data_IF_554642593252
#
_entry.id   IF_554642593252
#
_cell.length_a   1.000
_cell.length_b   1.000
_cell.length_c   1.000
_cell.angle_alpha   90.00
_cell.angle_beta   90.00
_cell.angle_gamma   90.00
#
_symmetry.space_group_name_H-M   'P 1'
#
loop_
_entity.id
_entity.type
_entity.pdbx_description
1 polymer ?
#
# COMPACT_ATOMS: atom_id res chain seq x y z
N UNK A 1 13.85 17.57 2.59
CA UNK A 1 13.55 17.16 4.05
C UNK A 1 11.72 18.17 4.02
N UNK A 2 11.35 16.80 5.15
CA UNK A 2 9.98 17.87 5.88
C UNK A 2 10.18 18.89 6.39
N UNK A 3 9.56 19.78 6.45
CA UNK A 3 9.68 20.89 7.19
C UNK A 3 8.18 20.70 8.07
N UNK A 4 8.16 21.09 9.32
CA UNK A 4 7.04 21.27 9.97
C UNK A 4 6.62 22.67 9.67
N UNK A 5 4.92 22.58 9.53
CA UNK A 5 3.88 24.02 9.11
C UNK A 5 3.20 24.13 10.37
N UNK A 6 2.98 25.48 10.77
CA UNK A 6 2.52 25.81 11.21
C UNK A 6 0.80 26.51 10.56
N UNK A 7 0.71 26.01 9.88
CA UNK A 7 -0.43 26.14 8.79
C UNK A 7 -1.84 25.44 9.31
N UNK A 8 -2.80 26.06 9.42
CA UNK A 8 -4.40 25.29 9.92
C UNK A 8 -4.83 24.66 9.37
N UNK A 9 -4.99 23.24 9.88
CA UNK A 9 -5.29 22.21 8.52
C UNK A 9 -6.97 22.76 8.44
N UNK A 10 -7.64 23.11 6.88
CA UNK A 10 -9.06 23.30 6.99
C UNK A 10 -9.71 22.02 6.27
N UNK A 11 -10.68 22.06 6.83
CA UNK A 11 -11.57 20.77 6.38
C UNK A 11 -12.29 21.19 5.33
N UNK A 12 -12.45 20.71 3.72
CA UNK A 12 -13.77 21.62 3.15
C UNK A 12 -14.74 20.51 2.39
N UNK A 13 -15.58 20.83 1.95
CA UNK A 13 -16.41 19.92 0.88
C UNK A 13 -15.58 19.50 0.21
N UNK A 14 -15.60 17.92 -0.36
CA UNK A 14 -15.28 17.41 -1.90
C UNK A 14 -15.66 18.22 -3.19
N UNK A 15 -14.76 18.80 -3.75
CA UNK A 15 -14.65 19.61 -4.68
C UNK A 15 -13.52 19.00 -5.87
N UNK A 16 -13.17 18.32 -6.66
CA UNK A 16 -13.10 17.77 -8.07
C UNK A 16 -12.22 16.02 -7.70
N UNK A 17 -11.19 16.26 -8.29
CA UNK A 17 -10.54 14.73 -8.95
C UNK A 17 -9.67 14.65 -7.56
N UNK A 18 -9.68 12.89 -6.87
CA UNK A 18 -8.74 12.72 -5.97
C UNK A 18 -7.45 12.76 -6.07
N UNK A 19 -6.61 12.50 -5.49
CA UNK A 19 -4.82 12.75 -5.40
C UNK A 19 -4.74 13.49 -6.62
N UNK A 20 -5.16 15.17 -5.92
CA UNK A 20 -4.82 16.22 -6.91
C UNK A 20 -3.49 16.59 -6.17
N UNK A 21 -2.81 16.93 -6.87
CA UNK A 21 -1.43 17.62 -6.35
C UNK A 21 -1.13 18.37 -5.14
N UNK A 22 -1.19 17.44 -3.66
CA UNK A 22 -1.00 18.35 -2.50
C UNK A 22 0.35 19.18 -2.57
N UNK A 23 1.70 19.01 -3.33
CA UNK A 23 2.64 19.41 -3.07
C UNK A 23 2.96 20.02 -4.24
N UNK A 24 3.52 21.67 -4.20
CA UNK A 24 3.14 22.66 -4.77
C UNK A 24 5.03 23.34 -4.87
N UNK A 25 5.30 23.28 -5.88
CA UNK A 25 6.59 23.91 -5.72
C UNK A 25 6.61 25.05 -4.81
N UNK A 26 7.85 26.03 -4.49
CA UNK A 26 7.67 27.05 -3.79
C UNK A 26 6.11 27.72 -3.47
N UNK A 27 5.53 26.97 -2.86
CA UNK A 27 4.74 27.25 -1.86
C UNK A 27 4.07 26.69 -0.94
N UNK A 28 3.94 26.93 0.60
CA UNK A 28 3.68 26.68 1.53
C UNK A 28 2.23 25.89 1.81
N UNK A 29 2.45 24.92 1.93
CA UNK A 29 1.58 23.70 1.50
C UNK A 29 1.39 23.02 2.73
N UNK A 30 0.43 22.44 3.27
CA UNK A 30 0.09 20.90 3.91
C UNK A 30 -0.04 19.87 2.88
N UNK A 31 1.32 18.80 3.67
CA UNK A 31 1.43 17.84 2.75
C UNK A 31 0.35 17.08 2.76
N UNK A 32 -1.15 16.88 3.23
CA UNK A 32 -2.07 16.24 3.52
C UNK A 32 -3.65 16.70 2.68
N UNK A 33 -4.69 16.83 3.22
CA UNK A 33 -5.69 17.17 3.04
C UNK A 33 -6.72 16.60 3.91
N UNK A 34 -7.65 17.08 4.29
CA UNK A 34 -8.91 16.12 4.57
C UNK A 34 -10.41 16.82 4.04
N UNK A 35 -11.30 15.99 3.73
CA UNK A 35 -12.57 16.60 3.02
C UNK A 35 -13.59 15.72 3.42
N UNK A 36 -14.81 16.08 3.12
CA UNK A 36 -15.52 15.29 3.27
C UNK A 36 -16.33 15.60 2.34
N UNK A 37 -17.48 14.43 1.91
CA UNK A 37 -18.75 14.24 0.89
C UNK A 37 -19.85 13.15 1.57
N UNK A 38 -20.88 13.92 1.75
CA UNK A 38 -22.25 13.43 2.75
C UNK A 38 -21.34 12.94 4.09
N UNK A 39 -21.40 11.74 4.06
CA UNK A 39 -21.19 10.66 5.31
C UNK A 39 -19.57 10.06 4.77
N UNK A 40 -18.88 10.49 3.97
CA UNK A 40 -17.52 10.27 3.81
C UNK A 40 -17.04 10.97 4.31
N UNK A 41 -15.55 10.57 4.88
CA UNK A 41 -14.39 11.27 5.06
C UNK A 41 -13.45 10.78 4.14
N UNK A 42 -12.89 11.99 3.29
CA UNK A 42 -11.54 11.60 2.63
C UNK A 42 -10.47 12.05 3.44
N UNK A 43 -9.21 11.29 3.41
CA UNK A 43 -7.66 11.74 3.40
C UNK A 43 -7.26 11.41 2.63
N UNK A 44 -6.38 12.69 2.30
CA UNK A 44 -5.39 12.72 1.28
C UNK A 44 -4.09 13.01 1.79
N UNK A 45 -2.87 12.00 1.35
CA UNK A 45 -1.90 12.93 1.92
C UNK A 45 -0.37 12.19 1.10
N UNK A 46 0.35 12.88 0.51
CA UNK A 46 1.43 12.91 -0.10
C UNK A 46 2.59 11.65 0.48
N UNK A 47 2.81 10.98 -0.26
CA UNK A 47 3.59 9.71 0.17
C UNK A 47 4.63 10.36 1.13
N UNK A 48 5.45 10.84 0.68
CA UNK A 48 6.81 11.66 1.42
C UNK A 48 6.68 11.65 3.20
N UNK A 49 5.03 11.75 3.06
CA UNK A 49 4.99 12.03 4.77
C UNK A 49 5.05 10.77 5.55
N UNK A 50 4.36 10.02 5.58
CA UNK A 50 3.67 8.77 5.77
C UNK A 50 3.46 7.53 4.73
N UNK A 51 3.21 6.41 5.42
CA UNK A 51 3.64 5.00 4.62
C UNK A 51 1.32 4.78 4.63
N UNK A 52 1.15 3.93 4.51
CA UNK A 52 -0.24 3.51 4.68
C UNK A 52 -0.96 3.32 5.98
N UNK A 53 0.61 2.24 7.02
CA UNK A 53 -0.26 1.92 8.24
C UNK A 53 0.15 3.34 9.37
N UNK A 54 0.98 4.64 8.66
CA UNK A 54 0.60 6.09 9.75
C UNK A 54 -0.35 6.96 8.99
N UNK A 55 -1.00 6.65 7.54
CA UNK A 55 -2.21 7.40 7.17
C UNK A 55 -3.25 6.81 7.95
N UNK A 56 -3.65 5.16 8.42
CA UNK A 56 -4.46 5.21 8.57
C UNK A 56 -4.67 5.33 9.71
N UNK A 57 -3.51 5.37 10.75
CA UNK A 57 -3.13 6.28 12.45
C UNK A 57 -3.77 7.03 12.36
N UNK A 58 -3.31 7.94 11.77
CA UNK A 58 -3.83 9.22 11.81
C UNK A 58 -5.42 9.51 11.46
N UNK A 59 -5.82 8.38 10.51
CA UNK A 59 -7.53 8.94 9.82
C UNK A 59 -8.19 8.22 10.72
N UNK A 60 -7.69 7.35 11.40
CA UNK A 60 -8.26 6.20 13.10
C UNK A 60 -8.40 7.52 13.90
N UNK A 61 -7.06 7.49 14.42
CA UNK A 61 -7.57 9.13 15.45
C UNK A 61 -8.17 10.44 15.02
N UNK A 62 -7.94 10.75 13.38
CA UNK A 62 -9.37 11.97 13.78
C UNK A 62 -10.54 11.27 13.85
N UNK A 63 -10.76 10.38 13.17
CA UNK A 63 -12.39 9.65 13.32
C UNK A 63 -12.88 9.72 14.69
N UNK A 64 -11.83 8.97 15.26
CA UNK A 64 -12.33 8.86 16.99
C UNK A 64 -12.11 10.08 17.68
N UNK A 65 -11.67 11.43 17.34
CA UNK A 65 -11.73 12.27 17.97
C UNK A 65 -13.09 13.65 17.74
N UNK A 66 -13.44 12.44 16.28
CA UNK A 66 -14.66 13.27 15.91
C UNK A 66 -15.84 12.68 16.13
N UNK A 67 -15.98 11.46 16.59
CA UNK A 67 -17.14 11.06 16.87
C UNK A 67 -17.20 11.07 19.14
N UNK A 68 -15.91 11.39 19.20
CA UNK A 68 -16.32 11.89 20.50
C UNK A 68 -16.75 13.38 21.05
N UNK A 69 -16.14 14.11 19.99
CA UNK A 69 -16.85 15.28 20.11
C UNK A 69 -18.49 15.22 18.90
N UNK A 70 -18.78 14.76 18.20
CA UNK A 70 -20.23 14.35 18.45
C UNK A 70 -21.27 13.18 19.37
N UNK A 71 -20.48 12.51 20.49
CA UNK A 71 -21.06 11.57 21.14
C UNK A 71 -20.40 11.96 22.45
N UNK A 72 -20.36 12.79 22.89
CA UNK A 72 -19.40 12.76 24.00
C UNK A 72 -19.47 11.60 25.78
N UNK A 73 -20.68 11.20 25.32
CA UNK A 73 -20.71 10.32 26.29
C UNK A 73 -20.58 8.84 25.67
N UNK A 74 -19.99 8.48 24.92
CA UNK A 74 -19.64 7.42 24.38
C UNK A 74 -18.53 6.95 24.59
N UNK A 75 -18.61 5.54 25.32
CA UNK A 75 -16.83 4.90 25.34
C UNK A 75 -16.64 4.52 24.07
N UNK A 76 -15.46 4.92 23.46
CA UNK A 76 -14.57 4.48 22.28
C UNK A 76 -14.13 3.92 22.51
N UNK A 77 -13.23 3.07 21.93
CA UNK A 77 -12.47 1.68 22.38
C UNK A 77 -10.75 2.28 21.93
N UNK A 78 -9.87 1.92 22.84
CA UNK A 78 -8.34 2.55 23.14
C UNK A 78 -7.96 2.25 21.28
N UNK A 79 -7.48 2.99 20.57
CA UNK A 79 -7.06 2.49 19.15
C UNK A 79 -5.64 1.88 18.90
N UNK A 80 -4.67 2.40 20.30
CA UNK A 80 -3.30 2.43 19.99
C UNK A 80 -2.91 2.17 21.73
N UNK A 81 -3.39 1.01 22.62
CA UNK A 81 -2.83 0.64 23.91
C UNK A 81 -1.52 1.11 24.36
N UNK A 82 -0.65 1.62 23.42
CA UNK A 82 1.27 1.64 23.43
C UNK A 82 1.35 2.74 24.51
N UNK A 83 0.52 2.75 25.65
CA UNK A 83 1.42 4.16 26.37
C UNK A 83 2.38 4.61 26.52
N UNK A 84 3.27 4.36 25.83
CA UNK A 84 4.90 4.49 26.06
C UNK A 84 5.32 5.19 24.38
N UNK A 85 4.76 5.38 23.48
CA UNK A 85 4.68 5.85 21.86
C UNK A 85 5.44 7.16 22.40
N UNK A 86 6.53 7.80 22.32
CA UNK A 86 6.60 9.49 22.01
C UNK A 86 6.87 9.78 20.86
N UNK A 87 6.84 11.28 20.82
CA UNK A 87 6.81 11.70 19.55
C UNK A 87 8.17 11.44 18.36
N UNK A 88 9.14 11.29 19.39
CA UNK A 88 10.22 10.90 19.06
C UNK A 88 10.23 9.72 18.14
N UNK A 89 9.82 8.66 18.55
CA UNK A 89 9.50 7.42 18.31
C UNK A 89 8.74 7.47 16.75
N UNK A 90 7.91 8.25 17.06
CA UNK A 90 6.74 8.05 15.72
C UNK A 90 7.78 8.80 14.53
N UNK A 91 8.69 9.42 14.68
CA UNK A 91 9.59 10.14 13.88
C UNK A 91 10.93 9.44 13.65
N UNK A 92 11.06 8.28 14.21
CA UNK A 92 12.40 7.64 14.02
C UNK A 92 12.79 7.19 12.91
N UNK A 93 13.59 7.37 11.42
CA UNK A 93 14.13 6.69 10.40
C UNK A 93 14.18 5.43 10.77
N UNK A 94 13.63 4.38 10.26
CA UNK A 94 13.21 3.03 10.87
C UNK A 94 14.55 2.58 9.65
N UNK A 95 14.54 3.05 8.65
CA UNK A 95 15.71 2.45 7.41
C UNK A 95 16.96 2.79 7.91
N UNK A 96 17.51 3.36 8.84
CA UNK A 96 18.57 3.52 9.30
C UNK A 96 19.22 3.10 10.55
N UNK A 97 18.36 2.41 10.83
CA UNK A 97 18.49 1.39 12.28
C UNK A 97 18.45 0.25 11.48
N UNK A 98 17.84 0.13 10.32
CA UNK A 98 17.91 -1.76 10.43
C UNK A 98 18.78 -2.08 9.15
N UNK A 99 19.21 -1.05 8.42
CA UNK A 99 20.54 -0.62 7.31
C UNK A 99 21.39 -1.90 7.97
N UNK A 100 22.56 -2.39 7.06
CA UNK A 100 23.64 -3.18 7.19
C UNK A 100 24.18 -2.57 5.98
N UNK A 101 25.44 -2.16 6.04
CA UNK A 101 26.36 -2.40 4.72
C UNK A 101 27.02 -3.23 4.29
N UNK A 102 27.27 -4.14 5.43
CA UNK A 102 27.57 -5.59 4.68
C UNK A 102 26.88 -6.69 3.97
N UNK A 103 25.63 -6.28 3.88
CA UNK A 103 24.75 -7.22 3.20
C UNK A 103 25.23 -7.38 1.48
N UNK A 104 24.91 -8.20 1.32
CA UNK A 104 25.02 -8.91 -0.17
C UNK A 104 24.30 -7.98 -1.07
N UNK A 105 24.62 -7.05 -1.93
CA UNK A 105 23.63 -6.89 -3.04
C UNK A 105 23.63 -7.11 -3.84
N UNK A 106 22.25 -8.18 -4.04
CA UNK A 106 22.06 -9.18 -5.42
C UNK A 106 21.05 -8.63 -6.31
N UNK A 107 21.57 -7.82 -6.97
CA UNK A 107 20.70 -7.17 -8.93
C UNK A 107 20.70 -8.58 -9.42
N UNK A 108 19.24 -8.93 -9.39
CA UNK A 108 19.21 -10.00 -10.31
C UNK A 108 18.50 -8.81 -11.47
N UNK A 109 19.01 -9.61 -12.54
CA UNK A 109 18.54 -9.10 -14.05
C UNK A 109 17.21 -9.84 -14.42
N UNK A 110 16.08 -8.63 -14.32
CA UNK A 110 14.72 -9.28 -14.59
C UNK A 110 14.10 -9.30 -15.95
N UNK A 111 13.47 -10.12 -16.51
CA UNK A 111 12.68 -9.51 -17.93
C UNK A 111 11.78 -8.79 -17.31
N UNK A 112 11.82 -7.86 -18.72
CA UNK A 112 10.50 -6.65 -18.92
C UNK A 112 9.32 -7.33 -18.53
N UNK A 113 8.24 -6.76 -17.68
CA UNK A 113 7.21 -7.35 -17.79
C UNK A 113 6.38 -6.97 -19.13
N UNK A 114 5.27 -7.68 -18.86
CA UNK A 114 3.85 -7.00 -19.99
C UNK A 114 3.75 -5.56 -19.50
N UNK A 115 3.38 -4.45 -20.00
CA UNK A 115 2.91 -2.73 -20.24
C UNK A 115 1.74 -2.99 -20.47
N UNK A 116 0.53 -2.73 -19.30
CA UNK A 116 -0.53 -2.25 -19.66
C UNK A 116 -0.78 -1.01 -20.70
N UNK A 117 -1.28 -0.73 -22.15
CA UNK A 117 -1.16 0.50 -22.66
C UNK A 117 -2.70 0.99 -22.78
N UNK A 118 -2.59 1.81 -22.44
CA UNK A 118 -4.54 2.57 -22.71
C UNK A 118 -4.14 4.50 -23.26
N UNK A 119 -4.74 4.89 -22.96
CA UNK A 119 -5.22 6.49 -23.37
C UNK A 119 -4.93 6.91 -21.80
N UNK A 120 -3.87 8.05 -21.83
CA UNK A 120 -3.74 9.02 -20.86
C UNK A 120 -5.04 9.93 -20.77
N UNK A 121 -5.66 9.64 -19.31
CA UNK A 121 -6.35 10.92 -19.14
C UNK A 121 -5.73 11.71 -18.66
N UNK A 122 -6.11 13.24 -18.61
CA UNK A 122 -5.07 14.13 -17.33
C UNK A 122 -6.00 14.10 -16.16
N UNK A 123 -4.83 14.72 -15.05
CA UNK A 123 -5.17 14.27 -13.92
C UNK A 123 -6.40 14.84 -13.10
N UNK A 124 -6.95 16.04 -13.79
CA UNK A 124 -8.30 16.13 -13.42
C UNK A 124 -9.56 15.15 -14.00
N UNK A 125 -9.30 14.63 -14.86
CA UNK A 125 -10.31 13.15 -15.36
C UNK A 125 -10.16 12.08 -14.36
N UNK A 126 -9.40 11.89 -14.06
CA UNK A 126 -8.82 10.54 -12.34
C UNK A 126 -10.66 10.20 -12.56
N UNK A 127 -10.76 9.06 -12.56
CA UNK A 127 -12.01 8.39 -11.65
C UNK A 127 -11.44 7.37 -10.69
N UNK A 128 -12.51 7.15 -9.98
CA UNK A 128 -11.93 5.57 -8.66
C UNK A 128 -12.86 4.26 -9.07
N UNK A 129 -12.27 3.41 -9.37
CA UNK A 129 -13.63 2.46 -9.27
C UNK A 129 -13.53 1.86 -7.86
N UNK A 130 -14.81 1.40 -7.17
CA UNK A 130 -14.75 0.71 -5.65
C UNK A 130 -15.86 -0.63 -6.20
N UNK A 131 -14.80 -1.08 -5.61
CA UNK A 131 -15.44 -2.68 -5.41
C UNK A 131 -15.71 -3.49 -4.16
N UNK A 132 -16.84 -3.60 -3.57
CA UNK A 132 -17.01 -3.99 -2.48
C UNK A 132 -17.54 -5.77 -2.65
N UNK A 133 -16.89 -6.77 -2.05
CA UNK A 133 -16.87 -8.18 -2.27
C UNK A 133 -17.23 -8.60 -0.37
N UNK A 134 -18.20 -9.56 -0.01
CA UNK A 134 -18.33 -9.51 1.17
C UNK A 134 -17.03 -10.54 1.63
N UNK A 135 -16.30 -9.93 2.81
CA UNK A 135 -15.19 -10.65 3.47
C UNK A 135 -15.36 -12.01 3.29
N UNK A 136 -16.88 -12.62 3.87
CA UNK A 136 -16.82 -14.16 4.12
C UNK A 136 -16.33 -14.63 2.64
N UNK A 137 -17.24 -14.26 1.71
CA UNK A 137 -17.20 -15.29 0.65
C UNK A 137 -16.01 -15.54 0.07
N UNK A 138 -14.89 -14.50 -0.55
CA UNK A 138 -13.71 -14.15 -0.32
C UNK A 138 -12.83 -15.09 0.60
N UNK A 139 -13.04 -14.69 1.88
CA UNK A 139 -12.06 -15.63 2.66
C UNK A 139 -11.99 -17.33 2.49
N UNK A 140 -13.85 -17.80 1.70
CA UNK A 140 -14.25 -19.09 2.23
C UNK A 140 -13.45 -19.83 0.71
N UNK A 141 -13.45 -18.46 -0.52
CA UNK A 141 -12.31 -18.92 -1.72
C UNK A 141 -11.29 -19.70 -1.57
N UNK A 142 -10.70 -18.33 -0.86
CA UNK A 142 -9.04 -18.23 -0.70
C UNK A 142 -8.79 -19.76 -0.04
N UNK A 143 -9.26 -19.69 1.27
CA UNK A 143 -9.37 -21.34 2.40
C UNK A 143 -9.97 -22.44 1.67
N UNK A 144 -10.62 -22.59 0.57
CA UNK A 144 -10.79 -23.48 -0.08
C UNK A 144 -9.45 -23.82 -1.03
N UNK A 145 -9.03 -22.89 -1.85
CA UNK A 145 -7.47 -23.01 -2.26
C UNK A 145 -6.62 -23.12 -1.73
N UNK A 146 -6.28 -23.32 -0.12
CA UNK A 146 -5.50 -23.59 0.64
C UNK A 146 -4.47 -22.25 0.81
N UNK A 147 -4.99 -20.83 0.30
CA UNK A 147 -4.19 -19.57 0.36
C UNK A 147 -5.43 -18.29 1.28
N UNK A 148 -3.57 -17.52 1.27
CA UNK A 148 -4.74 -16.20 1.99
C UNK A 148 -5.20 -15.25 0.75
N UNK A 149 -6.37 -14.46 1.83
CA UNK A 149 -6.92 -13.08 0.35
C UNK A 149 -6.25 -13.00 -0.36
N UNK A 150 -5.00 -12.26 0.47
CA UNK A 150 -3.92 -11.64 -0.51
C UNK A 150 -3.25 -12.35 -1.61
N UNK A 151 -3.01 -13.72 -1.64
CA UNK A 151 -2.54 -14.18 -2.51
C UNK A 151 -3.50 -14.88 -3.48
N UNK A 152 -4.85 -15.27 -3.03
CA UNK A 152 -6.20 -14.96 -3.84
C UNK A 152 -6.19 -14.08 -4.91
N UNK A 153 -6.12 -12.79 -4.31
CA UNK A 153 -6.51 -11.54 -5.03
C UNK A 153 -5.65 -11.01 -6.12
N UNK A 154 -4.26 -11.58 -5.59
CA UNK A 154 -2.77 -11.58 -6.64
C UNK A 154 -3.17 -12.17 -7.98
N UNK A 155 -3.67 -13.57 -7.82
CA UNK A 155 -3.71 -14.64 -8.86
C UNK A 155 -4.66 -14.12 -9.87
N UNK A 156 -5.59 -13.87 -9.06
CA UNK A 156 -7.27 -13.25 -10.37
C UNK A 156 -7.01 -12.13 -10.41
N UNK A 157 -5.89 -10.71 -10.02
CA UNK A 157 -5.98 -10.04 -10.83
C UNK A 157 -4.62 -10.25 -11.66
N UNK A 158 -3.75 -10.67 -11.65
CA UNK A 158 -2.69 -11.73 -12.66
C UNK A 158 -3.24 -11.93 -14.14
N UNK A 159 -4.48 -12.68 -13.48
CA UNK A 159 -5.28 -13.49 -14.60
C UNK A 159 -6.29 -12.90 -15.36
N UNK A 160 -6.70 -11.83 -14.68
CA UNK A 160 -7.57 -10.50 -15.54
C UNK A 160 -6.76 -9.89 -16.20
N UNK A 161 -5.55 -9.24 -15.59
CA UNK A 161 -4.50 -9.19 -16.83
C UNK A 161 -4.20 -9.50 -18.06
N UNK A 162 -3.84 -10.90 -17.52
CA UNK A 162 -3.97 -11.81 -18.73
C UNK A 162 -4.82 -11.95 -19.71
N UNK A 163 -6.25 -12.00 -19.46
CA UNK A 163 -7.35 -11.79 -20.37
C UNK A 163 -7.25 -10.66 -21.78
N UNK A 164 -6.48 -9.43 -21.05
CA UNK A 164 -6.13 -8.09 -21.60
C UNK A 164 -4.89 -7.60 -22.54
N UNK A 165 -4.02 -9.43 -22.43
CA UNK A 165 -2.48 -9.33 -23.10
C UNK A 165 -3.07 -10.07 -24.62
N UNK A 166 -2.13 -9.34 -25.26
CA UNK A 166 -2.29 -9.02 -27.08
C UNK A 166 -1.77 -10.26 -27.22
N UNK A 167 -2.11 -11.28 -28.10
CA UNK A 167 -1.54 -12.41 -28.41
C UNK A 167 0.03 -12.14 -28.92
N UNK A 168 0.69 -10.99 -29.83
CA UNK A 168 1.83 -11.09 -29.75
C UNK A 168 2.85 -10.83 -28.62
N UNK A 169 1.89 -10.93 -27.50
CA UNK A 169 2.76 -10.52 -26.01
C UNK A 169 2.91 -11.46 -24.81
N UNK A 170 1.87 -12.28 -24.91
CA UNK A 170 2.02 -13.31 -24.30
C UNK A 170 3.30 -14.01 -23.94
N UNK A 171 4.55 -14.05 -24.65
CA UNK A 171 5.30 -14.55 -24.12
C UNK A 171 6.07 -13.41 -22.84
N UNK A 172 5.59 -12.23 -23.00
CA UNK A 172 5.74 -11.77 -21.69
C UNK A 172 5.48 -11.83 -20.04
N UNK A 173 6.06 -11.79 -19.04
CA UNK A 173 5.44 -12.40 -18.21
C UNK A 173 4.79 -11.04 -17.33
N UNK A 174 3.60 -11.21 -16.94
CA UNK A 174 2.83 -10.20 -15.77
C UNK A 174 3.07 -10.38 -14.67
N UNK A 175 3.46 -8.93 -13.89
CA UNK A 175 4.53 -9.15 -12.92
C UNK A 175 3.54 -7.85 -11.82
N UNK A 176 3.24 -8.22 -10.71
CA UNK A 176 2.53 -7.20 -9.78
C UNK A 176 3.72 -6.45 -9.10
N UNK A 177 3.66 -5.80 -8.13
CA UNK A 177 4.50 -5.16 -6.84
C UNK A 177 3.46 -5.21 -5.86
N UNK A 178 3.83 -6.12 -4.92
CA UNK A 178 2.93 -5.78 -3.44
C UNK A 178 3.69 -4.98 -2.47
N UNK A 179 3.01 -4.23 -1.76
CA UNK A 179 3.80 -3.16 -1.09
C UNK A 179 3.58 -4.43 0.47
N UNK A 180 4.78 -4.30 1.61
CA UNK A 180 5.17 -5.22 2.47
C UNK A 180 5.31 -4.28 3.58
N UNK A 181 4.67 -4.57 4.45
CA UNK A 181 4.92 -3.64 5.94
C UNK A 181 5.88 -3.88 6.86
N UNK A 182 6.90 -3.27 6.64
CA UNK A 182 8.58 -3.94 6.82
C UNK A 182 8.57 -4.09 8.66
N UNK A 183 7.45 -3.34 8.98
CA UNK A 183 6.73 -3.25 10.86
C UNK A 183 6.76 -4.75 10.83
N UNK A 184 5.96 -5.60 10.49
CA UNK A 184 5.90 -7.17 10.73
C UNK A 184 7.48 -8.01 10.92
N UNK A 185 8.16 -7.52 10.24
CA UNK A 185 9.57 -8.02 10.43
C UNK A 185 11.07 -7.30 11.10
N UNK A 186 10.44 -6.12 11.15
CA UNK A 186 11.37 -5.27 12.23
C UNK A 186 10.79 -4.33 13.23
N UNK A 187 10.86 -4.67 14.20
CA UNK A 187 9.79 -3.68 15.34
C UNK A 187 10.38 -2.22 14.95
N UNK A 188 9.14 -1.37 14.94
CA UNK A 188 8.97 0.28 14.48
C UNK A 188 7.69 0.46 15.26
N UNK A 189 7.81 1.96 15.89
CA UNK A 189 6.73 3.17 16.07
C UNK A 189 6.78 3.75 15.06
N UNK A 190 7.61 3.67 14.19
CA UNK A 190 7.37 4.83 13.05
C UNK A 190 6.22 5.34 12.85
N UNK A 191 5.94 6.15 12.82
CA UNK A 191 4.79 6.75 11.41
C UNK A 191 5.33 6.95 10.10
N UNK A 192 6.63 7.35 9.54
CA UNK A 192 7.16 7.80 8.84
C UNK A 192 6.91 6.46 7.88
N UNK A 193 7.47 6.19 6.41
CA UNK A 193 7.89 5.65 5.47
C UNK A 193 8.37 4.33 6.43
N UNK A 194 7.96 3.04 6.56
CA UNK A 194 8.64 1.92 6.65
C UNK A 194 8.10 0.61 5.92
N UNK A 195 7.95 0.72 4.70
CA UNK A 195 7.83 -0.30 3.88
C UNK A 195 8.85 -0.75 2.67
N UNK A 196 8.32 -2.03 2.27
CA UNK A 196 9.06 -2.63 1.22
C UNK A 196 8.13 -3.03 0.33
N UNK A 197 8.39 -4.01 -1.23
CA UNK A 197 8.00 -4.76 -2.25
C UNK A 197 8.36 -5.51 -1.96
N UNK A 198 7.61 -6.96 -2.35
CA UNK A 198 7.87 -7.93 -3.13
C UNK A 198 6.97 -7.86 -4.28
N UNK A 199 7.94 -8.89 -5.78
CA UNK A 199 7.50 -8.78 -7.13
C UNK A 199 6.92 -10.04 -7.14
N UNK A 200 5.96 -10.69 -7.74
CA UNK A 200 4.85 -11.61 -8.17
C UNK A 200 4.99 -11.67 -9.71
N UNK A 201 5.56 -12.52 -10.14
CA UNK A 201 5.80 -11.90 -12.14
C UNK A 201 5.45 -14.00 -12.40
N UNK A 202 4.33 -14.13 -13.24
CA UNK A 202 3.71 -15.55 -14.13
C UNK A 202 3.66 -14.89 -14.93
N UNK A 203 4.39 -16.49 -15.63
CA UNK A 203 4.41 -16.39 -17.25
C UNK A 203 3.45 -17.38 -18.08
N UNK A 204 2.54 -16.99 -19.00
CA UNK A 204 1.05 -17.49 -19.09
C UNK A 204 1.60 -18.71 -20.70
N UNK A 205 1.12 -19.71 -20.53
CA UNK A 205 1.07 -20.92 -21.71
C UNK A 205 0.20 -21.19 -22.34
N UNK A 206 -0.16 -21.64 -23.30
CA UNK A 206 -1.75 -21.71 -24.00
C UNK A 206 -2.99 -22.54 -22.98
N UNK A 207 -2.10 -23.39 -22.09
CA UNK A 207 -2.78 -24.37 -21.36
C UNK A 207 -2.72 -24.02 -19.46
N UNK A 208 -2.69 -22.91 -19.69
CA UNK A 208 -2.23 -21.99 -17.95
C UNK A 208 -3.54 -22.24 -17.87
N UNK A 209 -3.75 -23.35 -16.44
CA UNK A 209 -5.08 -22.78 -15.69
C UNK A 209 -4.70 -22.12 -14.53
N UNK A 210 -6.30 -21.07 -14.00
CA UNK A 210 -6.46 -20.59 -12.74
C UNK A 210 -5.21 -20.98 -11.57
N UNK A 211 -5.88 -22.42 -11.69
CA UNK A 211 -4.59 -22.87 -10.52
C UNK A 211 -3.16 -23.00 -10.61
N UNK A 212 -2.87 -22.86 -11.69
CA UNK A 212 -1.57 -23.09 -11.71
C UNK A 212 -0.78 -21.91 -11.49
N UNK A 213 -1.42 -20.73 -11.77
CA UNK A 213 -1.25 -19.34 -11.96
C UNK A 213 -1.60 -19.46 -10.00
N UNK A 214 -2.33 -19.28 -9.61
CA UNK A 214 -2.63 -19.42 -7.97
C UNK A 214 -1.34 -20.42 -6.94
N UNK A 215 -0.81 -21.40 -7.55
CA UNK A 215 0.36 -22.06 -6.89
C UNK A 215 1.57 -21.10 -7.27
N UNK A 216 1.72 -21.02 -8.39
CA UNK A 216 2.78 -20.09 -8.64
C UNK A 216 3.17 -19.05 -7.73
N UNK A 217 1.87 -18.22 -7.72
CA UNK A 217 1.66 -16.94 -6.61
C UNK A 217 1.87 -17.78 -5.54
N UNK A 218 1.31 -18.36 -4.90
CA UNK A 218 1.59 -18.75 -3.59
C UNK A 218 3.09 -19.03 -3.37
N UNK A 219 3.87 -19.62 -3.99
CA UNK A 219 5.05 -20.27 -3.91
C UNK A 219 6.03 -18.87 -4.33
N UNK A 220 5.75 -18.06 -4.75
CA UNK A 220 6.71 -17.16 -4.85
C UNK A 220 6.17 -16.05 -3.67
N UNK A 221 5.35 -16.03 -3.01
CA UNK A 221 5.14 -15.17 -1.80
C UNK A 221 5.59 -16.10 -0.34
N UNK A 222 6.08 -16.95 -0.48
CA UNK A 222 6.27 -17.78 0.77
C UNK A 222 7.79 -17.91 0.77
N UNK A 223 8.72 -17.54 -0.53
CA UNK A 223 10.28 -17.28 -0.94
C UNK A 223 10.16 -15.91 -0.34
N UNK A 224 9.22 -15.28 -1.68
CA UNK A 224 9.62 -13.23 -1.28
C UNK A 224 9.34 -12.70 0.02
N UNK A 225 8.77 -13.69 0.48
CA UNK A 225 8.31 -12.66 2.49
C UNK A 225 9.09 -13.43 3.43
N UNK A 226 9.91 -14.27 3.21
CA UNK A 226 10.84 -15.11 4.18
C UNK A 226 11.74 -14.04 4.54
N UNK A 227 12.07 -13.90 5.63
CA UNK A 227 12.86 -12.49 6.61
C UNK A 227 14.40 -12.88 5.92
N UNK A 228 15.08 -13.32 5.64
CA UNK A 228 15.97 -12.96 4.86
C UNK A 228 15.91 -12.63 3.51
N UNK A 229 14.70 -12.37 2.73
CA UNK A 229 14.78 -12.04 1.64
C UNK A 229 14.27 -10.59 2.11
N UNK A 230 13.69 -9.90 2.73
CA UNK A 230 12.79 -9.18 3.49
C UNK A 230 14.45 -7.98 4.03
N UNK A 231 15.20 -9.06 4.27
CA UNK A 231 16.19 -8.05 5.33
C UNK A 231 17.46 -7.75 4.47
N UNK A 232 17.41 -8.53 2.67
CA UNK A 232 18.47 -8.48 1.81
C UNK A 232 17.51 -6.85 0.76
N UNK A 233 15.97 -7.19 1.04
CA UNK A 233 15.81 -5.84 -0.12
C UNK A 233 15.80 -4.79 0.89
N UNK A 234 15.44 -4.29 1.51
CA UNK A 234 15.79 -3.26 2.65
C UNK A 234 17.16 -2.97 2.71
N UNK A 235 18.01 -3.37 2.93
CA UNK A 235 19.30 -3.06 2.55
C UNK A 235 19.58 -2.94 1.01
N UNK A 236 18.52 -3.09 0.20
CA UNK A 236 18.98 -2.22 -1.47
C UNK A 236 17.64 -1.16 -1.96
N UNK A 237 17.06 -1.18 -0.79
CA UNK A 237 16.46 0.42 -0.48
C UNK A 237 17.31 1.96 0.14
N UNK A 238 18.06 1.41 0.89
CA UNK A 238 18.84 2.46 1.23
C UNK A 238 20.53 2.85 0.40
#
# INVERSE_FOLDING_TARGET
YLERRDIPAVVKKEAGAPCSGLYIPDKKTLLFRVSYYKNRINFEVFHALTDGTGAMHFLMELVKNYLQEMHPSAELPELFPDENITGRDMEEDSFSQYYSSDAPRKRESKKPAFQLKGEKLRQEDMSITEVCIPVKEIHARAKAAGVSITVFLTAALIWAIHEEVPQNQVKKPIGLMIPVNLRNYFPSRSMANFFGWIEISCYFQSDTAFEDILKSVKEQFAKELSKDVIEAKLNDLV
#
